data_IF_684955362499
#
_entry.id   IF_684955362499
#
_cell.length_a   1.000
_cell.length_b   1.000
_cell.length_c   1.000
_cell.angle_alpha   90.00
_cell.angle_beta   90.00
_cell.angle_gamma   90.00
#
_symmetry.space_group_name_H-M   'P 1'
#
loop_
_entity.id
_entity.type
_entity.pdbx_description
1 polymer ?
#
# COMPACT_ATOMS: atom_id res chain seq x y z
N UNK A 1 -1.22 19.59 -8.15
CA UNK A 1 -1.22 18.46 -7.17
C UNK A 1 -0.22 17.56 -7.01
N UNK A 2 0.30 18.05 -5.41
CA UNK A 2 1.59 17.12 -5.13
C UNK A 2 1.55 15.54 -5.30
N UNK A 3 2.20 15.21 -6.25
CA UNK A 3 2.64 13.82 -6.57
C UNK A 3 2.99 12.90 -5.35
N UNK A 4 2.73 12.03 -4.86
CA UNK A 4 3.25 11.66 -3.68
C UNK A 4 4.81 10.80 -4.01
N UNK A 5 5.62 11.60 -3.64
CA UNK A 5 7.04 10.95 -3.81
C UNK A 5 6.96 9.56 -3.57
N UNK A 6 7.57 8.70 -4.64
CA UNK A 6 7.39 7.02 -4.37
C UNK A 6 8.40 6.71 -3.63
N UNK A 7 8.49 6.91 -2.24
CA UNK A 7 9.59 6.49 -1.15
C UNK A 7 9.01 4.98 -0.77
N UNK A 8 10.09 4.59 0.84
CA UNK A 8 10.05 3.32 1.21
C UNK A 8 8.73 3.41 1.80
N UNK A 9 7.08 2.84 1.73
CA UNK A 9 5.91 2.85 2.50
C UNK A 9 6.08 2.11 3.13
N UNK A 10 5.23 2.12 4.58
CA UNK A 10 4.67 1.03 5.75
C UNK A 10 3.43 0.99 5.35
N UNK A 11 2.95 -0.49 5.90
CA UNK A 11 1.81 -0.49 6.31
C UNK A 11 0.93 0.46 6.64
N UNK A 12 1.39 1.50 7.66
CA UNK A 12 0.83 2.40 8.26
C UNK A 12 0.48 4.05 7.73
N UNK A 13 1.96 4.24 6.48
CA UNK A 13 1.88 4.92 5.49
C UNK A 13 0.62 4.85 4.74
N UNK A 14 0.35 3.64 4.04
CA UNK A 14 -0.46 3.48 3.15
C UNK A 14 -1.79 3.41 3.99
N UNK A 15 -2.08 3.09 5.44
CA UNK A 15 -3.26 3.81 5.67
C UNK A 15 -3.80 4.86 5.88
N UNK A 16 -2.57 5.60 6.30
CA UNK A 16 -2.93 7.43 6.17
C UNK A 16 -2.69 7.74 4.91
N UNK A 17 -2.56 7.37 4.44
CA UNK A 17 -2.33 8.41 2.54
C UNK A 17 -4.15 7.56 2.05
N UNK A 18 -4.94 6.70 1.99
CA UNK A 18 -5.71 6.20 2.08
C UNK A 18 -6.88 6.33 2.98
N UNK A 19 -6.40 6.79 4.14
CA UNK A 19 -7.45 7.12 5.29
C UNK A 19 -8.49 5.98 5.59
N UNK A 20 -7.94 4.60 5.28
CA UNK A 20 -8.70 3.26 5.93
C UNK A 20 -8.01 2.92 7.14
N UNK A 21 -9.08 1.42 7.19
CA UNK A 21 -8.15 1.08 8.40
C UNK A 21 -7.28 -0.43 7.94
N UNK A 22 -6.45 -0.77 8.52
CA UNK A 22 -5.95 -2.27 8.07
C UNK A 22 -7.12 -3.04 7.73
N UNK A 23 -8.29 -3.70 8.16
CA UNK A 23 -9.02 -4.50 7.74
C UNK A 23 -9.83 -4.12 6.24
N UNK A 24 -10.08 -2.56 5.92
CA UNK A 24 -10.83 -2.32 4.90
C UNK A 24 -9.88 -2.19 3.50
N UNK A 25 -8.05 -1.55 3.77
CA UNK A 25 -7.16 -1.79 2.69
C UNK A 25 -6.71 -3.33 2.70
N UNK A 26 -6.57 -4.19 3.33
CA UNK A 26 -6.25 -5.48 3.17
C UNK A 26 -7.48 -6.15 1.91
N UNK A 27 -8.58 -5.96 2.35
CA UNK A 27 -9.69 -6.09 1.14
C UNK A 27 -9.33 -5.78 -0.20
N UNK A 28 -9.18 -4.07 -0.65
CA UNK A 28 -8.84 -3.45 -1.22
C UNK A 28 -7.79 -4.11 -2.34
N UNK A 29 -6.78 -4.31 -1.48
CA UNK A 29 -5.35 -5.30 -2.00
C UNK A 29 -5.19 -6.58 -2.19
N UNK A 30 -6.42 -7.13 -1.92
CA UNK A 30 -7.08 -8.74 -2.05
C UNK A 30 -6.25 -9.74 -3.75
N UNK A 31 -6.65 -8.64 -4.29
CA UNK A 31 -5.93 -9.03 -5.97
C UNK A 31 -4.73 -9.15 -5.87
N UNK A 32 -3.83 -8.26 -5.69
CA UNK A 32 -2.30 -7.54 -5.55
C UNK A 32 -1.60 -8.32 -4.49
N UNK A 33 -2.32 -9.25 -3.64
CA UNK A 33 -1.23 -9.19 -1.96
C UNK A 33 -0.20 -9.95 -2.21
N UNK A 34 -0.70 -11.21 -2.98
CA UNK A 34 0.48 -11.61 -3.48
C UNK A 34 1.86 -11.07 -4.14
N UNK A 35 1.27 -10.41 -5.10
CA UNK A 35 2.15 -9.59 -5.82
C UNK A 35 3.52 -8.79 -5.00
N UNK A 36 2.46 -8.30 -4.16
CA UNK A 36 3.51 -6.96 -3.11
C UNK A 36 4.27 -7.31 -2.03
N UNK A 37 4.11 -9.10 -1.69
CA UNK A 37 4.34 -9.79 -0.72
C UNK A 37 3.76 -9.49 0.34
N UNK A 38 2.52 -9.27 0.82
CA UNK A 38 1.89 -8.53 1.90
C UNK A 38 1.85 -9.78 3.07
N UNK A 39 2.10 -9.60 4.12
CA UNK A 39 2.18 -10.43 5.35
C UNK A 39 1.28 -9.80 6.67
N UNK A 40 0.14 -10.41 6.44
CA UNK A 40 -0.84 -9.80 8.01
C UNK A 40 0.11 -10.22 9.00
N UNK A 41 -0.64 -9.48 9.69
CA UNK A 41 -0.02 -9.01 11.01
C UNK A 41 1.40 -8.87 11.87
N UNK A 42 2.25 -8.54 10.44
CA UNK A 42 3.49 -7.92 10.25
C UNK A 42 3.99 -6.94 10.04
N UNK A 43 5.07 -6.50 10.74
CA UNK A 43 5.27 -4.96 10.41
C UNK A 43 6.11 -5.14 9.47
N UNK A 44 5.87 -4.48 7.76
CA UNK A 44 6.53 -4.66 6.80
C UNK A 44 6.73 -3.36 5.88
N UNK A 45 8.00 -3.03 5.21
CA UNK A 45 8.31 -1.97 4.36
C UNK A 45 8.15 -2.93 2.79
N UNK A 46 8.00 -1.60 1.64
CA UNK A 46 7.61 -1.76 0.66
C UNK A 46 8.13 -0.47 -0.15
N UNK A 47 9.38 -1.37 -0.46
CA UNK A 47 10.38 -0.32 -1.90
C UNK A 47 9.61 0.40 -3.02
N UNK A 48 10.01 1.41 -3.55
CA UNK A 48 8.91 2.34 -4.75
C UNK A 48 8.47 1.08 -5.65
N UNK A 49 8.82 0.02 -6.41
CA UNK A 49 8.54 -0.88 -7.03
C UNK A 49 7.40 -1.49 -6.54
N UNK A 50 7.01 -1.48 -5.46
CA UNK A 50 5.91 -2.16 -4.46
C UNK A 50 4.83 -1.40 -4.59
N UNK A 51 4.86 -0.06 -4.29
CA UNK A 51 3.87 1.31 -4.26
C UNK A 51 3.61 1.61 -5.26
N UNK A 52 4.23 1.30 -6.29
CA UNK A 52 3.49 1.29 -7.43
C UNK A 52 2.55 0.53 -8.06
N UNK A 53 2.96 -0.86 -7.83
CA UNK A 53 1.89 -1.95 -7.89
C UNK A 53 0.51 -1.38 -6.96
N UNK A 54 0.64 -0.85 -5.97
CA UNK A 54 -0.61 -0.55 -4.89
C UNK A 54 -1.05 0.59 -5.70
N UNK A 55 -0.61 1.54 -6.34
CA UNK A 55 -0.66 2.86 -6.08
C UNK A 55 -1.34 2.55 -8.06
N UNK A 56 -1.12 1.83 -8.75
CA UNK A 56 -1.61 1.32 -10.02
C UNK A 56 -2.98 0.31 -10.19
N UNK A 57 -3.11 0.21 -8.83
CA UNK A 57 -4.54 -1.27 -8.80
C UNK A 57 -5.15 -0.13 -7.96
N UNK A 58 -5.16 0.19 -6.79
CA UNK A 58 -5.95 1.85 -5.87
C UNK A 58 -6.04 2.66 -6.96
N UNK A 59 -4.94 3.52 -7.75
CA UNK A 59 -4.89 4.70 -7.78
C UNK A 59 -4.33 5.50 -6.96
N UNK A 60 -3.46 6.68 -7.24
CA UNK A 60 -2.84 7.60 -6.45
C UNK A 60 -3.71 8.13 -5.31
N UNK A 61 -3.14 7.95 -4.26
CA UNK A 61 -4.13 8.55 -3.20
C UNK A 61 -3.83 9.82 -3.11
#
# INVERSE_FOLDING_TARGET
>A
MKTAKLGVYSKADFLLAYGVTMPIFEKWIEEIEEQIGWKKGQKQKFPPRLVQIVFDHLGEP
#
